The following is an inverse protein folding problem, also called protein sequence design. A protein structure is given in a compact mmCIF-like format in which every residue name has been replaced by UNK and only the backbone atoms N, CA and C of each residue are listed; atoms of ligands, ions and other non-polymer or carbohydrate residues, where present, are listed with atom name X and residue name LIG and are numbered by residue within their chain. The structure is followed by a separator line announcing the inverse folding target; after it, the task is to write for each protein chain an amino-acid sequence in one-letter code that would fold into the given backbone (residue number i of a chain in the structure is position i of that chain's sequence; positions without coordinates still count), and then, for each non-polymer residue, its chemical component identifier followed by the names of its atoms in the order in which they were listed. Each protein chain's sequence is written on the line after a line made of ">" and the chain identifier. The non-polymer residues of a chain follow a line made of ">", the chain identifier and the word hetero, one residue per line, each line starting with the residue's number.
data_IF_130096654570
#
_entry.id   IF_130096654570
#
_cell.length_a   1.000
_cell.length_b   1.000
_cell.length_c   1.000
_cell.angle_alpha   90.00
_cell.angle_beta   90.00
_cell.angle_gamma   90.00
#
_symmetry.space_group_name_H-M   'P 1'
#
loop_
_entity.id
_entity.type
_entity.pdbx_description
1 polymer ?
#
# COMPACT_ATOMS: atom_id res chain seq x y z
N UNK A 1 10.68 6.24 -9.58
CA UNK A 1 9.65 6.96 -8.60
C UNK A 1 9.72 6.83 -7.69
N UNK A 2 8.44 7.24 -7.07
CA UNK A 2 8.74 7.04 -5.41
C UNK A 2 7.64 6.01 -4.70
N UNK A 3 8.00 5.16 -4.23
CA UNK A 3 6.73 4.03 -3.94
C UNK A 3 5.64 4.23 -3.08
N UNK A 4 4.69 4.47 -2.95
CA UNK A 4 3.53 4.93 -2.40
C UNK A 4 2.59 3.71 -1.77
N UNK A 5 2.13 4.04 -0.56
CA UNK A 5 1.43 3.41 0.37
C UNK A 5 0.11 3.94 1.13
N UNK A 6 -1.05 3.53 0.48
CA UNK A 6 -2.04 4.20 1.53
C UNK A 6 -2.23 3.22 2.43
N UNK A 7 -2.63 3.93 3.65
CA UNK A 7 -3.38 3.28 4.88
C UNK A 7 -4.67 3.36 5.44
N UNK A 8 -5.45 2.73 5.45
CA UNK A 8 -6.67 2.55 5.63
C UNK A 8 -6.78 2.66 7.19
N UNK A 9 -7.56 3.00 7.96
CA UNK A 9 -7.13 2.86 9.41
C UNK A 9 -8.74 4.00 10.11
N UNK A 10 -9.41 3.34 11.77
CA UNK A 10 -10.40 3.97 11.76
C UNK A 10 -9.26 5.03 12.48
N UNK A 11 -9.98 6.34 12.53
CA UNK A 11 -9.78 7.76 13.05
C UNK A 11 -9.37 7.87 14.58
N UNK A 12 -9.80 6.98 15.38
CA UNK A 12 -8.88 6.35 17.03
C UNK A 12 -8.25 5.37 16.64
N UNK A 13 -7.41 5.35 15.85
CA UNK A 13 -5.73 4.52 15.45
C UNK A 13 -5.46 5.35 15.42
N UNK A 14 -5.01 6.54 15.98
CA UNK A 14 -3.80 7.79 15.03
C UNK A 14 -2.45 7.28 15.55
N UNK A 15 -2.61 7.13 17.08
CA UNK A 15 -1.25 6.76 17.40
C UNK A 15 -0.56 5.65 16.44
N UNK A 16 -1.25 4.44 15.99
CA UNK A 16 -0.34 2.91 15.52
C UNK A 16 -0.26 3.75 13.63
N UNK A 17 -1.03 4.87 13.46
CA UNK A 17 -1.07 5.01 12.11
C UNK A 17 0.04 5.94 11.73
N UNK A 18 0.56 6.88 13.02
CA UNK A 18 1.98 7.75 12.79
C UNK A 18 2.67 6.87 12.79
N UNK A 19 3.33 5.84 13.64
CA UNK A 19 4.24 4.85 14.13
C UNK A 19 4.78 4.28 12.86
N UNK A 20 3.48 3.59 12.05
CA UNK A 20 3.60 3.26 10.78
C UNK A 20 4.60 3.93 9.87
N UNK A 21 3.71 5.36 9.17
CA UNK A 21 4.17 6.24 8.51
C UNK A 21 5.56 6.52 8.86
N UNK A 22 5.49 6.96 10.07
CA UNK A 22 7.13 7.26 10.25
C UNK A 22 8.36 6.02 10.18
N UNK A 23 8.15 4.93 10.53
CA UNK A 23 8.80 3.84 9.71
C UNK A 23 9.08 3.64 8.69
N UNK A 24 7.89 3.54 7.41
CA UNK A 24 7.39 3.46 6.17
C UNK A 24 8.48 4.60 5.70
N UNK A 25 8.67 5.96 6.19
CA UNK A 25 8.84 7.42 5.65
C UNK A 25 10.16 7.14 5.88
N UNK A 26 11.15 6.91 6.33
CA UNK A 26 12.82 6.27 6.64
C UNK A 26 13.06 5.65 5.80
N UNK A 27 12.24 4.73 5.00
CA UNK A 27 12.68 3.76 3.85
C UNK A 27 12.25 4.45 3.06
N UNK A 28 11.95 5.50 2.70
CA UNK A 28 12.03 6.36 1.26
C UNK A 28 10.11 6.46 0.76
N UNK A 29 9.37 5.70 1.75
CA UNK A 29 8.09 5.25 1.26
C UNK A 29 7.16 6.52 1.42
N UNK A 30 6.25 7.04 0.00
CA UNK A 30 5.15 7.78 0.55
C UNK A 30 4.34 7.22 1.11
N UNK A 31 3.62 7.91 2.08
CA UNK A 31 2.26 7.48 2.77
C UNK A 31 1.33 8.49 2.41
N UNK A 32 0.33 7.96 1.86
CA UNK A 32 -0.88 8.56 2.09
C UNK A 32 -2.17 8.19 3.09
N UNK A 33 -2.48 9.29 4.25
CA UNK A 33 -3.20 8.88 5.15
C UNK A 33 -4.69 9.95 4.55
N UNK A 34 -6.10 9.52 4.66
CA UNK A 34 -6.86 10.45 4.15
C UNK A 34 -7.15 12.01 4.98
N UNK A 35 -7.14 11.74 6.40
CA UNK A 35 -7.22 12.95 7.12
C UNK A 35 -6.84 13.85 6.83
N UNK A 36 -4.92 13.24 6.60
CA UNK A 36 -3.97 14.54 6.70
C UNK A 36 -4.44 15.39 5.47
N UNK A 37 -5.21 15.24 4.54
CA UNK A 37 -5.21 15.89 3.32
C UNK A 37 -6.80 16.49 2.89
N UNK A 38 -7.36 16.59 3.98
CA UNK A 38 -8.88 16.71 4.20
C UNK A 38 -9.04 18.51 3.72
N UNK A 39 -9.86 18.49 2.41
CA UNK A 39 -10.09 19.72 2.27
C UNK A 39 -11.72 20.18 2.26
N UNK A 40 -12.32 21.47 2.80
CA UNK A 40 -13.43 21.56 3.44
C UNK A 40 -14.17 21.72 2.06
N UNK A 41 -15.06 21.32 1.46
CA UNK A 41 -16.56 21.11 0.49
C UNK A 41 -16.11 20.50 -0.49
N UNK A 42 -14.76 19.66 -0.58
CA UNK A 42 -14.24 18.20 -1.65
C UNK A 42 -15.12 16.83 -1.40
N UNK A 43 -15.65 16.40 -2.03
CA UNK A 43 -16.35 14.82 -1.90
C UNK A 43 -15.05 13.83 -1.57
N UNK A 44 -15.11 13.68 -0.25
CA UNK A 44 -13.60 12.64 0.34
C UNK A 44 -13.13 11.48 -0.14
N UNK A 45 -14.43 11.07 -0.65
CA UNK A 45 -14.85 9.49 -1.26
C UNK A 45 -13.78 9.40 -2.44
N UNK A 46 -14.30 10.71 -3.11
CA UNK A 46 -13.47 10.30 -4.64
C UNK A 46 -12.27 10.59 -4.58
N UNK A 47 -11.69 11.50 -3.62
CA UNK A 47 -10.40 12.05 -3.31
C UNK A 47 -9.42 10.82 -2.96
N UNK A 48 -10.05 9.55 -1.80
CA UNK A 48 -10.13 8.35 -1.47
C UNK A 48 -9.45 7.51 -2.15
N UNK A 49 -10.68 7.35 -3.16
CA UNK A 49 -10.50 6.45 -4.03
C UNK A 49 -9.57 6.44 -5.09
N UNK A 50 -9.10 8.03 -5.51
CA UNK A 50 -7.98 8.27 -6.60
C UNK A 50 -7.03 8.09 -5.74
N UNK A 51 -6.05 7.95 -4.34
CA UNK A 51 -5.23 7.65 -3.95
C UNK A 51 -5.18 6.38 -3.41
N UNK A 52 -6.02 5.40 -3.62
CA UNK A 52 -5.88 4.14 -3.58
C UNK A 52 -5.55 3.53 -5.05
N UNK A 53 -6.19 4.21 -5.98
CA UNK A 53 -5.60 3.56 -7.19
C UNK A 53 -4.27 4.19 -7.79
N UNK A 54 -3.94 5.17 -7.02
CA UNK A 54 -2.77 6.04 -7.05
C UNK A 54 -1.20 5.36 -6.19
N UNK A 55 -1.66 4.64 -4.85
CA UNK A 55 -1.03 3.70 -4.51
C UNK A 55 -0.17 2.37 -4.83
N UNK A 56 1.08 2.13 -4.48
CA UNK A 56 1.48 0.89 -4.66
C UNK A 56 0.73 0.07 -4.52
N UNK A 57 0.64 0.08 -2.79
CA UNK A 57 0.23 -1.07 -2.17
C UNK A 57 -1.00 0.19 -0.97
N UNK A 58 -1.85 -0.55 -0.44
CA UNK A 58 -2.43 -0.69 0.96
C UNK A 58 -2.00 -1.50 1.86
N UNK A 59 -2.04 -0.57 3.17
CA UNK A 59 -2.25 -1.62 4.23
C UNK A 59 -3.41 -1.06 4.98
N UNK A 60 -4.27 -1.72 5.47
CA UNK A 60 -5.36 -1.71 6.47
C UNK A 60 -4.76 -2.39 7.95
N UNK A 61 -5.24 -1.11 8.92
CA UNK A 61 -5.30 -1.73 10.45
C UNK A 61 -6.74 -2.04 10.78
N UNK A 62 -6.87 -3.30 10.83
CA UNK A 62 -8.17 -4.48 11.37
C UNK A 62 -8.21 -4.50 12.64
N UNK A 63 -7.85 -3.36 13.54
CA UNK A 63 -8.09 -3.10 15.07
C UNK A 63 -9.72 -3.05 15.58
N UNK A 64 -9.64 -3.16 16.72
CA UNK A 64 -11.23 -3.22 17.35
C UNK A 64 -12.08 -2.15 16.76
N UNK A 65 -11.13 -1.18 16.64
CA UNK A 65 -11.89 0.29 15.97
C UNK A 65 -12.06 -0.16 14.74
N UNK A 66 -11.10 -0.35 13.65
CA UNK A 66 -11.08 -0.77 12.62
C UNK A 66 -12.23 -1.77 12.02
N UNK A 67 -12.37 -2.47 12.30
CA UNK A 67 -13.33 -3.76 11.58
C UNK A 67 -15.00 -2.90 11.62
N UNK A 68 -14.70 -2.20 12.78
CA UNK A 68 -16.46 -1.38 12.98
C UNK A 68 -16.22 0.00 12.21
N UNK A 69 -15.10 -0.03 11.67
CA UNK A 69 -15.42 1.42 10.34
C UNK A 69 -16.23 0.86 9.52
N UNK A 70 -16.93 1.93 9.24
CA UNK A 70 -17.91 2.01 7.70
C UNK A 70 -16.60 2.02 6.29
N UNK A 71 -16.12 3.14 6.90
CA UNK A 71 -14.80 3.90 6.21
C UNK A 71 -14.19 3.24 6.24
N UNK A 72 -13.30 2.12 6.56
CA UNK A 72 -12.30 1.08 6.36
C UNK A 72 -13.12 0.34 5.42
N UNK A 73 -14.11 -0.25 5.47
CA UNK A 73 -14.75 -1.71 4.73
C UNK A 73 -15.24 -1.27 3.31
N UNK A 74 -15.56 0.40 3.47
CA UNK A 74 -15.75 0.84 2.27
C UNK A 74 -14.68 1.14 1.28
N UNK A 75 -13.25 1.47 1.85
CA UNK A 75 -11.58 1.43 1.32
C UNK A 75 -11.45 -0.11 1.01
N UNK A 76 -12.14 -0.57 2.09
CA UNK A 76 -10.97 -2.57 1.44
C UNK A 76 -11.79 -2.73 0.06
N UNK A 77 -13.28 -2.82 0.29
CA UNK A 77 -13.64 -3.33 -0.92
C UNK A 77 -13.81 -2.18 -1.95
N UNK A 78 -13.36 -0.84 -2.64
CA UNK A 78 -12.74 -0.67 -3.46
C UNK A 78 -11.81 -0.78 -3.83
N UNK A 79 -10.53 -1.20 -2.99
CA UNK A 79 -9.35 -1.59 -3.34
C UNK A 79 -9.42 -3.24 -3.79
N UNK A 80 -10.25 -3.83 -3.55
CA UNK A 80 -10.37 -5.43 -3.86
C UNK A 80 -11.17 -5.03 -5.15
N UNK A 81 -11.90 -4.07 -5.58
CA UNK A 81 -12.67 -4.16 -6.34
C UNK A 81 -11.97 -3.79 -8.41
N UNK A 82 -10.31 -2.91 -7.33
CA UNK A 82 -9.69 -2.82 -8.63
C UNK A 82 -8.55 -3.47 -8.71
N UNK A 83 -8.61 -4.78 -7.56
CA UNK A 83 -7.69 -6.12 -8.02
C UNK A 83 -6.70 -5.34 -6.79
N UNK A 84 -6.75 -4.70 -5.93
CA UNK A 84 -5.31 -4.41 -5.45
C UNK A 84 -5.90 -4.97 -3.73
N UNK A 85 -5.42 -6.25 -3.46
CA UNK A 85 -5.25 -6.43 -2.52
C UNK A 85 -4.66 -6.25 -1.19
N UNK A 86 -5.42 -5.69 -0.06
CA UNK A 86 -4.76 -4.99 1.19
C UNK A 86 -4.09 -5.78 1.74
N UNK A 87 -2.67 -5.36 2.89
CA UNK A 87 -1.83 -6.04 3.54
C UNK A 87 -2.62 -5.97 4.88
N UNK A 88 -3.39 -6.73 5.41
CA UNK A 88 -3.77 -6.24 7.16
C UNK A 88 -3.29 -6.66 7.88
N UNK A 89 -3.29 -5.13 8.96
CA UNK A 89 -2.54 -5.99 10.07
C UNK A 89 -3.78 -5.91 10.98
N UNK A 90 -3.66 -7.51 11.80
CA UNK A 90 -5.34 -7.71 12.47
C UNK A 90 -4.58 -7.36 13.78
N UNK A 91 -5.77 -6.88 15.02
CA UNK A 91 -5.61 -6.77 16.17
C UNK A 91 -5.91 -7.91 16.70
N UNK A 92 -4.44 -8.82 17.70
CA UNK A 92 -5.00 -10.11 18.28
C UNK A 92 -6.43 -10.17 19.01
N UNK A 93 -6.99 -11.20 18.83
CA UNK A 93 -8.39 -11.39 19.26
C UNK A 93 -9.42 -11.12 18.41
N UNK A 94 -8.80 -10.55 17.16
CA UNK A 94 -10.12 -10.26 16.26
C UNK A 94 -9.98 -12.11 15.81
N UNK A 95 -11.44 -12.60 15.13
CA UNK A 95 -11.94 -14.11 14.40
C UNK A 95 -11.33 -13.71 13.05
N UNK A 96 -10.56 -14.84 12.30
CA UNK A 96 -10.84 -14.68 10.69
C UNK A 96 -12.11 -14.16 10.13
N UNK A 97 -13.44 -14.75 10.92
CA UNK A 97 -14.76 -14.77 10.58
C UNK A 97 -15.03 -13.22 10.49
N UNK A 98 -14.47 -12.56 11.45
CA UNK A 98 -14.77 -11.25 11.31
C UNK A 98 -13.83 -10.42 10.36
N UNK A 99 -13.24 -10.57 9.45
CA UNK A 99 -12.68 -10.03 8.80
C UNK A 99 -13.05 -9.25 7.15
N UNK A 100 -14.55 -9.73 7.20
CA UNK A 100 -15.65 -9.70 6.35
C UNK A 100 -14.77 -10.02 4.67
N UNK A 101 -14.83 -8.77 3.79
CA UNK A 101 -13.85 -9.28 2.50
C UNK A 101 -12.68 -10.02 2.16
N UNK A 102 -12.26 -9.55 3.32
CA UNK A 102 -10.45 -10.14 3.60
C UNK A 102 -10.47 -11.32 4.40
N UNK A 103 -11.83 -11.80 4.58
CA UNK A 103 -11.78 -13.31 5.35
C UNK A 103 -10.79 -14.44 4.10
N UNK A 104 -10.09 -14.90 4.67
CA UNK A 104 -9.12 -16.07 3.73
C UNK A 104 -7.99 -15.51 3.52
N UNK A 105 -7.63 -14.16 3.35
CA UNK A 105 -6.31 -13.10 3.09
C UNK A 105 -5.46 -13.24 4.62
N UNK A 106 -4.42 -13.92 3.85
CA UNK A 106 -2.72 -13.98 5.11
C UNK A 106 -3.10 -12.73 5.36
N UNK A 107 -2.31 -12.39 6.99
CA UNK A 107 -2.39 -11.34 7.54
C UNK A 107 -1.26 -10.76 8.43
N UNK A 108 -1.06 -9.77 8.96
CA UNK A 108 0.07 -9.72 10.21
C UNK A 108 -0.98 -9.73 11.50
N UNK A 109 0.07 -10.36 12.51
CA UNK A 109 -1.29 -10.20 13.91
C UNK A 109 -0.63 -8.73 14.62
N UNK A 110 -1.48 -8.10 14.88
CA UNK A 110 -0.80 -7.68 16.00
C UNK A 110 -1.47 -6.86 17.21
N UNK A 111 -0.04 -6.93 18.20
CA UNK A 111 -0.72 -6.86 19.65
C UNK A 111 -0.42 -5.79 20.63
N UNK A 112 -1.56 -5.19 20.78
CA UNK A 112 -1.67 -3.55 21.04
C UNK A 112 -0.44 -3.98 22.14
N UNK A 113 -0.23 -4.35 23.18
CA UNK A 113 1.15 -4.49 24.09
C UNK A 113 2.59 -4.69 23.83
N UNK A 114 2.37 -5.03 22.40
CA UNK A 114 4.02 -5.19 21.51
C UNK A 114 3.71 -4.77 20.33
N UNK A 115 3.20 -3.84 19.89
CA UNK A 115 3.00 -3.19 18.43
C UNK A 115 4.43 -2.95 17.71
N UNK A 116 5.39 -3.04 18.17
CA UNK A 116 6.41 -3.10 17.32
C UNK A 116 6.78 -3.96 16.42
N UNK A 117 6.74 -5.35 17.01
CA UNK A 117 6.86 -6.22 15.59
C UNK A 117 6.09 -6.35 14.92
N UNK A 118 4.93 -6.08 14.94
CA UNK A 118 3.79 -5.89 14.02
C UNK A 118 4.13 -4.81 12.68
N UNK A 119 4.66 -3.67 13.43
CA UNK A 119 4.94 -2.19 12.70
C UNK A 119 6.41 -2.87 11.66
N UNK A 120 7.25 -3.42 12.47
CA UNK A 120 8.49 -3.59 11.85
C UNK A 120 8.42 -4.58 10.71
N UNK A 121 7.09 -5.91 10.93
CA UNK A 121 6.72 -6.86 10.27
C UNK A 121 6.14 -6.74 8.93
N UNK A 122 5.07 -5.22 9.05
CA UNK A 122 4.29 -5.01 7.94
C UNK A 122 5.51 -4.21 6.86
N UNK A 123 6.34 -2.67 7.55
CA UNK A 123 7.05 -2.40 7.44
C UNK A 123 8.64 -2.59 6.29
N UNK A 124 8.71 -3.97 6.96
CA UNK A 124 10.18 -5.36 5.92
C UNK A 124 8.85 -5.39 4.98
N UNK A 125 7.85 -5.93 5.02
CA UNK A 125 7.08 -6.47 3.75
C UNK A 125 6.83 -5.58 2.70
N UNK A 126 6.37 -4.27 3.21
CA UNK A 126 6.17 -3.42 2.24
C UNK A 126 7.64 -2.69 1.89
N UNK A 127 8.82 -3.00 2.54
CA UNK A 127 10.03 -2.37 1.34
C UNK A 127 9.88 -3.14 0.79
N UNK A 128 10.00 -4.64 1.08
CA UNK A 128 10.50 -5.74 -0.28
C UNK A 128 9.56 -5.69 -0.93
N UNK A 129 8.81 -5.38 -1.24
CA UNK A 129 7.58 -4.63 -2.06
C UNK A 129 8.10 -3.38 -3.08
N UNK A 130 8.46 -2.77 -2.49
CA UNK A 130 9.31 -1.35 -3.60
C UNK A 130 10.30 -1.84 -3.90
N UNK A 131 11.35 -2.82 -3.29
CA UNK A 131 12.72 -2.95 -3.44
C UNK A 131 12.64 -4.35 -5.44
N UNK A 132 11.02 -4.70 -5.07
CA UNK A 132 10.91 -5.54 -5.69
C UNK A 132 10.46 -4.77 -7.78
N UNK A 133 9.61 -3.64 -6.90
CA UNK A 133 9.11 -3.05 -7.87
C UNK A 133 9.97 -1.88 -8.75
N UNK A 134 11.55 -1.52 -7.77
CA UNK A 134 12.42 -1.30 -8.49
C UNK A 134 13.44 -1.77 -9.45
N UNK A 135 13.81 -3.16 -9.11
CA UNK A 135 14.53 -3.92 -9.59
C UNK A 135 13.80 -3.90 -11.09
N UNK A 136 12.27 -4.70 -11.20
CA UNK A 136 11.64 -4.30 -12.29
C UNK A 136 11.89 -3.78 -13.00
N UNK A 137 11.95 -2.30 -12.54
CA UNK A 137 12.03 -0.85 -13.21
C UNK A 137 13.24 -0.57 -14.06
N UNK A 138 13.84 -1.34 -13.03
CA UNK A 138 15.60 -0.88 -13.68
C UNK A 138 15.79 -2.47 -14.75
N UNK A 139 15.04 -3.32 -14.61
CA UNK A 139 15.26 -4.54 -15.63
C UNK A 139 14.50 -4.35 -17.14
N UNK A 140 13.20 -3.85 -17.02
CA UNK A 140 12.87 -2.97 -18.02
C UNK A 140 13.28 -1.98 -18.64
N UNK A 141 13.85 -0.99 -18.11
CA UNK A 141 14.51 0.00 -19.04
C UNK A 141 16.21 -0.33 -19.62
N UNK A 142 16.34 -1.75 -18.71
CA UNK A 142 17.81 -2.53 -19.54
C UNK A 142 17.32 -3.23 -20.29
N UNK A 143 16.32 -3.61 -20.26
CA UNK A 143 15.82 -4.52 -21.91
C UNK A 143 14.98 -3.15 -22.84
N UNK A 144 14.86 -2.53 -22.38
CA UNK A 144 14.02 -1.49 -23.31
C UNK A 144 15.68 -0.82 -24.26
N UNK A 145 16.62 -0.53 -23.02
CA UNK A 145 17.97 0.03 -24.21
C UNK A 145 18.38 -0.93 -24.86
N UNK A 146 18.31 -2.18 -24.99
CA UNK A 146 19.00 -3.50 -25.82
C UNK A 146 18.41 -3.09 -26.65
N UNK A 147 16.94 -3.37 -26.46
CA UNK A 147 16.03 -3.17 -28.21
C UNK A 147 16.67 -1.99 -28.88
N UNK A 148 16.33 -0.64 -27.95
CA UNK A 148 16.63 0.47 -28.74
C UNK A 148 18.08 0.42 -29.42
N UNK A 149 18.97 -0.01 -28.85
CA UNK A 149 20.24 -0.50 -29.48
C UNK A 149 20.10 -0.83 -30.59
N UNK A 150 20.01 -2.43 -30.57
CA UNK A 150 19.23 -3.52 -31.85
C UNK A 150 18.66 -2.66 -33.25
N UNK A 151 17.84 -1.95 -32.82
CA UNK A 151 17.44 -0.95 -33.77
C UNK A 151 18.15 -0.09 -34.57
N UNK A 152 19.00 0.55 -33.41
CA UNK A 152 19.69 1.76 -34.51
C UNK A 152 20.53 1.10 -35.09
N UNK A 153 21.20 -0.57 -34.47
CA UNK A 153 21.97 -0.96 -35.61
C UNK A 153 21.45 -1.42 -36.78
N UNK A 154 20.20 -1.90 -36.58
CA UNK A 154 19.48 -2.57 -37.74
C UNK A 154 19.36 -1.44 -38.60
N UNK A 155 19.10 -0.35 -38.70
CA UNK A 155 18.67 1.02 -39.28
C UNK A 155 20.26 1.14 -40.06
N UNK A 156 21.25 1.30 -39.16
CA UNK A 156 22.63 2.05 -39.63
C UNK A 156 23.43 0.83 -40.75
N UNK A 157 22.87 -0.63 -40.76
CA UNK A 157 23.35 -1.48 -41.59
C UNK A 157 22.54 -1.87 -43.16
N UNK A 158 21.39 -0.57 -42.85
CA UNK A 158 20.38 -0.46 -44.26
C UNK A 158 21.32 1.05 -45.53
N UNK A 159 22.34 1.02 -45.07
CA UNK A 159 22.92 2.57 -45.61
C UNK A 159 23.83 1.73 -46.69
N UNK A 160 23.86 0.88 -46.88
CA UNK A 160 24.98 0.92 -48.41
C UNK A 160 24.14 -0.07 -49.75
#
# INVERSE_FOLDING_TARGET
>A
MAYKVFISHSTRDQGLVIALANILSNFGINVFIAEWYLTPGERLDKKVFSEIDNSDCMVVLLTQNGIRSSWVQQEIGYALSTNKIPIPLVEKGIRPEDLAALQGTDYIEYDPYQPQQALIKASTYVRSLKLRKEEQEKTLLVAGGIVAFLLLLSLSGRGK
#
